data_IF_236711195532
#
_entry.id   IF_236711195532
#
_cell.length_a   1.000
_cell.length_b   1.000
_cell.length_c   1.000
_cell.angle_alpha   90.00
_cell.angle_beta   90.00
_cell.angle_gamma   90.00
#
_symmetry.space_group_name_H-M   'P 1'
#
loop_
_entity.id
_entity.type
_entity.pdbx_description
1 polymer ?
#
# COMPACT_ATOMS: atom_id res chain seq x y z
N UNK A 1 -40.42 2.64 3.79
CA UNK A 1 -40.43 3.07 5.04
C UNK A 1 -38.50 2.60 5.10
N UNK A 2 -37.87 2.89 4.05
CA UNK A 2 -36.04 2.22 3.99
C UNK A 2 -35.40 3.56 3.34
N UNK A 3 -35.73 4.38 3.09
CA UNK A 3 -34.72 5.98 3.27
C UNK A 3 -34.14 6.46 4.27
N UNK A 4 -35.18 6.08 5.29
CA UNK A 4 -34.27 7.00 6.77
C UNK A 4 -33.43 6.16 7.50
N UNK A 5 -33.31 4.37 7.29
CA UNK A 5 -31.91 4.03 7.79
C UNK A 5 -30.52 4.12 7.46
N UNK A 6 -31.26 4.21 5.80
CA UNK A 6 -29.61 4.39 4.92
C UNK A 6 -28.77 5.94 5.34
N UNK A 7 -29.88 6.82 5.73
CA UNK A 7 -29.91 8.11 5.77
C UNK A 7 -28.81 8.54 7.16
N UNK A 8 -29.75 7.61 8.24
CA UNK A 8 -28.88 7.68 9.55
C UNK A 8 -27.79 7.01 9.60
N UNK A 9 -27.68 6.10 9.11
CA UNK A 9 -26.44 5.09 8.88
C UNK A 9 -25.07 5.65 8.30
N UNK A 10 -25.80 7.01 6.80
CA UNK A 10 -24.81 7.75 6.86
C UNK A 10 -24.32 8.82 7.80
N UNK A 11 -25.64 9.67 8.21
CA UNK A 11 -24.37 10.17 9.36
C UNK A 11 -24.42 9.67 10.56
N UNK A 12 -24.26 8.62 11.02
CA UNK A 12 -23.42 7.87 12.14
C UNK A 12 -22.04 7.40 11.23
N UNK A 13 -21.99 7.39 10.01
CA UNK A 13 -20.23 6.92 9.39
C UNK A 13 -20.10 8.01 9.66
N UNK A 14 -20.61 9.35 9.26
CA UNK A 14 -20.05 10.47 8.69
C UNK A 14 -19.24 11.31 9.83
N UNK A 15 -20.10 10.76 11.35
CA UNK A 15 -19.55 11.31 12.64
C UNK A 15 -18.38 10.17 12.93
N UNK A 16 -18.17 8.96 12.58
CA UNK A 16 -17.10 8.32 12.78
C UNK A 16 -16.00 8.38 11.74
N UNK A 17 -14.62 8.84 12.47
CA UNK A 17 -13.63 9.26 12.04
C UNK A 17 -12.56 8.04 12.45
N UNK A 18 -12.59 7.05 11.27
CA UNK A 18 -12.40 5.60 10.93
C UNK A 18 -11.00 5.57 11.49
N UNK A 19 -10.68 5.34 12.31
CA UNK A 19 -9.18 5.30 12.54
C UNK A 19 -8.19 4.24 11.85
N UNK A 20 -9.12 3.33 11.53
CA UNK A 20 -8.12 1.94 10.52
C UNK A 20 -7.86 2.54 9.22
N UNK A 21 -6.85 2.38 8.38
CA UNK A 21 -6.47 2.37 6.83
C UNK A 21 -6.71 1.10 6.57
N UNK A 22 -7.29 2.27 5.18
CA UNK A 22 -7.69 0.76 4.20
C UNK A 22 -6.91 1.56 3.00
N UNK A 23 -7.45 1.09 2.18
CA UNK A 23 -6.45 1.28 0.31
C UNK A 23 -6.21 2.74 0.02
N UNK A 24 -7.35 3.61 0.32
CA UNK A 24 -7.66 4.76 -0.14
C UNK A 24 -7.55 5.84 0.49
N UNK A 25 -7.45 5.86 2.08
CA UNK A 25 -6.54 6.31 3.17
C UNK A 25 -4.78 6.58 3.39
N UNK A 26 -4.63 5.15 2.88
CA UNK A 26 -3.21 5.27 2.34
C UNK A 26 -2.45 5.61 2.08
N UNK A 27 -3.49 5.76 0.72
CA UNK A 27 -3.06 6.49 -1.07
C UNK A 27 -2.93 7.91 -0.46
N UNK A 28 -3.47 8.88 0.40
CA UNK A 28 -3.93 10.21 0.51
C UNK A 28 -2.72 10.36 1.49
N UNK A 29 -2.32 9.63 2.44
CA UNK A 29 -2.07 9.75 3.95
C UNK A 29 -0.28 9.86 3.08
N UNK A 30 0.30 8.82 2.56
CA UNK A 30 1.66 8.97 1.73
C UNK A 30 1.71 9.95 0.85
N UNK A 31 0.62 10.40 0.15
CA UNK A 31 1.28 11.21 -0.82
C UNK A 31 1.35 12.50 -0.10
N UNK A 32 0.18 12.68 0.80
CA UNK A 32 0.18 14.28 1.31
C UNK A 32 1.52 14.33 2.76
N UNK A 33 2.45 12.81 2.94
CA UNK A 33 3.37 12.87 4.02
C UNK A 33 4.68 12.80 3.13
N UNK A 34 4.79 12.24 1.69
CA UNK A 34 5.62 12.58 0.72
C UNK A 34 5.72 14.26 0.19
N UNK A 35 4.89 14.62 0.47
CA UNK A 35 4.69 16.24 -0.53
C UNK A 35 5.00 16.92 1.15
N UNK A 36 4.60 16.98 1.84
CA UNK A 36 4.80 17.87 3.31
C UNK A 36 5.12 17.58 4.54
N UNK A 37 5.75 16.34 4.41
CA UNK A 37 6.54 15.20 5.94
C UNK A 37 5.62 15.42 6.25
N UNK A 38 3.75 15.90 6.74
CA UNK A 38 3.39 15.84 7.54
C UNK A 38 2.23 14.49 7.42
N UNK A 39 1.69 13.92 8.79
CA UNK A 39 0.36 12.95 8.48
C UNK A 39 -0.74 13.59 8.97
N UNK A 40 -1.98 13.75 7.85
CA UNK A 40 -3.76 14.10 8.42
C UNK A 40 -3.91 13.39 9.54
N UNK A 41 -5.08 13.76 10.44
CA UNK A 41 -5.56 12.94 11.34
C UNK A 41 -6.48 12.23 10.71
N UNK A 42 -7.39 11.37 11.67
CA UNK A 42 -9.09 10.42 10.99
C UNK A 42 -9.45 11.46 10.95
N UNK A 43 -9.52 12.42 11.45
CA UNK A 43 -10.65 13.30 11.62
C UNK A 43 -10.38 14.33 10.11
N UNK A 44 -8.98 14.86 9.47
CA UNK A 44 -9.23 15.62 8.07
C UNK A 44 -9.29 14.48 6.99
N UNK A 45 -8.89 13.42 7.43
CA UNK A 45 -8.70 12.29 6.55
C UNK A 45 -10.43 11.98 5.71
N UNK A 46 -11.07 11.85 6.95
CA UNK A 46 -12.98 11.75 6.94
C UNK A 46 -13.62 12.70 6.57
N UNK A 47 -12.95 13.88 6.84
CA UNK A 47 -13.93 15.14 6.17
C UNK A 47 -13.91 15.25 4.33
N UNK A 48 -12.32 14.52 4.21
CA UNK A 48 -12.37 14.73 2.45
C UNK A 48 -12.88 13.19 1.98
N UNK A 49 -13.29 11.96 2.91
CA UNK A 49 -14.08 10.89 2.25
C UNK A 49 -15.12 10.97 2.41
N UNK A 50 -15.82 11.71 1.20
CA UNK A 50 -17.53 11.20 1.27
C UNK A 50 -17.79 11.35 -0.29
N UNK A 51 -18.66 10.36 -0.63
CA UNK A 51 -20.01 10.50 -1.16
C UNK A 51 -20.47 11.81 -1.98
N UNK A 52 -19.53 12.40 -2.63
CA UNK A 52 -19.95 13.36 -3.82
C UNK A 52 -19.33 12.85 -5.15
N UNK A 53 -19.99 13.45 -6.34
CA UNK A 53 -20.17 13.14 -7.63
C UNK A 53 -19.03 13.49 -8.59
N UNK A 54 -18.44 12.74 -9.63
CA UNK A 54 -17.20 12.72 -10.28
C UNK A 54 -16.49 13.55 -10.81
N UNK A 55 -17.13 15.27 -10.09
CA UNK A 55 -17.35 16.30 -11.07
C UNK A 55 -16.25 17.43 -9.32
N UNK A 56 -16.37 16.74 -8.22
CA UNK A 56 -15.55 17.63 -7.50
C UNK A 56 -13.67 16.95 -7.72
N UNK A 57 -13.54 15.83 -7.89
CA UNK A 57 -12.22 15.02 -8.64
C UNK A 57 -11.50 16.21 -10.00
N UNK A 58 -12.37 17.22 -10.52
CA UNK A 58 -11.50 18.11 -11.41
C UNK A 58 -11.23 19.61 -10.48
N UNK A 59 -11.69 19.98 -9.27
CA UNK A 59 -10.92 20.75 -8.42
C UNK A 59 -9.49 20.19 -7.76
N UNK A 60 -9.01 18.89 -7.96
CA UNK A 60 -7.92 18.07 -7.19
C UNK A 60 -7.43 17.70 -8.67
N UNK A 61 -6.64 19.05 -9.14
CA UNK A 61 -5.92 17.98 -10.22
C UNK A 61 -4.41 17.22 -9.52
N UNK A 62 -4.71 16.47 -8.61
CA UNK A 62 -3.75 15.73 -7.76
C UNK A 62 -4.66 14.31 -8.44
N UNK A 63 -3.63 13.10 -9.11
CA UNK A 63 -3.52 11.95 -8.76
C UNK A 63 -3.92 10.80 -7.79
N UNK A 64 -4.25 11.58 -6.88
CA UNK A 64 -4.94 11.08 -5.18
C UNK A 64 -5.75 9.93 -5.13
N UNK A 65 -6.68 9.87 -6.83
CA UNK A 65 -7.84 8.96 -6.32
C UNK A 65 -8.05 7.42 -7.07
N UNK A 66 -6.62 7.20 -8.32
CA UNK A 66 -6.31 6.17 -9.14
C UNK A 66 -5.16 5.55 -7.90
N UNK A 67 -4.03 6.06 -7.43
CA UNK A 67 -2.92 5.40 -7.18
C UNK A 67 -3.03 4.21 -6.17
N UNK A 68 -4.25 3.81 -5.23
CA UNK A 68 -4.64 2.71 -4.58
C UNK A 68 -4.72 1.72 -5.67
N UNK A 69 -5.69 2.14 -7.04
CA UNK A 69 -6.20 0.90 -7.78
C UNK A 69 -4.94 0.75 -8.83
N UNK A 70 -3.56 1.40 -8.76
CA UNK A 70 -2.90 0.46 -8.87
C UNK A 70 -2.10 -0.47 -8.66
N UNK A 71 -2.38 -0.61 -7.23
CA UNK A 71 -1.84 -1.87 -6.60
C UNK A 71 -2.69 -2.99 -6.29
N UNK A 72 -1.98 -4.33 -7.18
CA UNK A 72 -3.06 -5.44 -6.64
C UNK A 72 -2.03 -5.96 -5.65
N UNK A 73 -2.97 -6.55 -4.49
CA UNK A 73 -2.10 -7.03 -3.12
C UNK A 73 -2.59 -8.50 -3.33
N UNK A 74 -1.46 -9.45 -2.88
CA UNK A 74 -1.34 -10.88 -2.72
C UNK A 74 -1.56 -11.13 -4.10
N UNK A 75 -1.14 -11.20 -5.44
CA UNK A 75 -1.46 -11.79 -6.50
C UNK A 75 -0.64 -13.24 -6.40
N UNK A 76 -1.20 -14.17 -7.64
CA UNK A 76 -0.82 -15.74 -7.55
C UNK A 76 0.45 -15.72 -7.81
N UNK A 77 1.34 -16.03 -8.13
CA UNK A 77 2.50 -15.92 -8.90
C UNK A 77 2.04 -16.65 -10.33
N UNK A 78 1.71 -17.26 -10.42
CA UNK A 78 0.99 -18.64 -11.70
C UNK A 78 0.25 -17.69 -12.68
N UNK A 79 -0.58 -15.76 -12.39
CA UNK A 79 -0.84 -15.40 -13.43
C UNK A 79 0.11 -14.39 -13.75
N UNK A 80 1.18 -14.36 -13.13
CA UNK A 80 2.33 -13.42 -13.99
C UNK A 80 2.65 -14.10 -15.23
N UNK A 81 3.11 -13.52 -16.14
CA UNK A 81 3.92 -13.86 -17.32
C UNK A 81 5.39 -14.47 -16.66
N UNK A 82 5.89 -15.31 -17.63
CA UNK A 82 7.23 -16.47 -16.93
C UNK A 82 8.66 -15.44 -16.98
N UNK A 83 8.62 -13.93 -17.77
CA UNK A 83 9.22 -13.49 -17.98
C UNK A 83 9.45 -12.65 -16.76
N UNK A 84 8.29 -12.29 -16.13
CA UNK A 84 8.10 -11.30 -14.84
C UNK A 84 8.32 -12.28 -13.53
N UNK A 85 8.05 -13.35 -13.19
CA UNK A 85 8.77 -14.29 -12.55
C UNK A 85 10.23 -14.65 -12.17
N UNK A 86 10.51 -15.04 -13.66
CA UNK A 86 11.67 -14.65 -13.95
C UNK A 86 12.85 -13.47 -13.01
N UNK A 87 12.20 -12.17 -13.36
CA UNK A 87 12.63 -11.09 -12.58
C UNK A 87 12.22 -11.14 -11.02
N UNK A 88 11.15 -11.63 -10.33
CA UNK A 88 10.81 -11.44 -9.54
C UNK A 88 11.82 -11.89 -8.47
N UNK A 89 12.35 -13.25 -9.08
CA UNK A 89 13.02 -13.92 -8.92
C UNK A 89 14.36 -13.28 -8.29
N UNK A 90 14.73 -12.90 -9.46
CA UNK A 90 16.16 -12.23 -9.16
C UNK A 90 16.26 -11.00 -8.47
N UNK A 91 15.27 -10.27 -8.07
CA UNK A 91 15.37 -9.10 -7.06
C UNK A 91 15.04 -10.11 -5.84
N UNK A 92 14.50 -11.37 -5.61
CA UNK A 92 13.94 -11.83 -4.13
C UNK A 92 15.48 -12.36 -3.94
N UNK A 93 16.26 -12.15 -4.63
CA UNK A 93 17.62 -12.95 -4.64
C UNK A 93 18.87 -11.79 -4.04
N UNK A 94 18.60 -10.96 -4.50
CA UNK A 94 19.63 -9.51 -4.69
C UNK A 94 18.56 -8.32 -3.59
N UNK A 95 17.38 -8.24 -3.33
CA UNK A 95 16.97 -6.96 -2.61
C UNK A 95 16.12 -7.08 -1.70
N UNK A 96 15.23 -8.16 -1.27
CA UNK A 96 14.02 -8.43 -0.94
C UNK A 96 14.60 -9.49 0.04
N UNK A 97 15.96 -9.90 0.51
CA UNK A 97 16.28 -10.89 1.53
C UNK A 97 16.18 -10.66 2.82
N UNK A 98 15.10 -9.73 3.20
CA UNK A 98 14.70 -9.63 4.70
C UNK A 98 13.14 -9.55 4.89
N UNK A 99 12.50 -8.83 3.26
CA UNK A 99 11.80 -8.65 3.37
C UNK A 99 10.42 -9.84 3.26
N UNK A 100 8.92 -9.75 3.39
CA UNK A 100 8.19 -10.77 3.67
C UNK A 100 7.31 -11.12 2.19
N UNK A 101 7.73 -9.81 1.31
CA UNK A 101 7.06 -9.54 -0.09
C UNK A 101 7.95 -8.97 -1.03
N UNK A 102 7.22 -9.31 -2.15
CA UNK A 102 8.06 -8.92 -3.44
C UNK A 102 6.94 -7.88 -4.04
N UNK A 103 7.92 -7.08 -4.94
CA UNK A 103 7.20 -6.01 -5.51
C UNK A 103 7.60 -6.09 -7.00
N UNK A 104 6.53 -6.03 -8.19
CA UNK A 104 6.38 -6.47 -9.40
C UNK A 104 6.03 -5.51 -9.98
N UNK A 105 6.76 -4.15 -11.08
CA UNK A 105 6.08 -3.49 -12.05
C UNK A 105 5.33 -4.05 -13.38
N UNK A 106 4.02 -3.86 -13.48
CA UNK A 106 4.00 -4.10 -14.79
C UNK A 106 3.45 -3.04 -15.58
N UNK A 107 4.21 -1.98 -15.38
CA UNK A 107 3.99 -0.71 -16.50
C UNK A 107 3.15 0.11 -15.90
N UNK A 108 1.79 -0.58 -15.39
CA UNK A 108 0.63 0.33 -14.96
C UNK A 108 0.11 -0.14 -13.54
N UNK A 109 0.63 -1.29 -13.38
CA UNK A 109 0.12 -1.16 -11.67
C UNK A 109 1.18 -1.82 -10.69
N UNK A 110 1.02 -1.94 -9.78
CA UNK A 110 2.20 -2.39 -9.03
C UNK A 110 1.56 -3.54 -8.13
N UNK A 111 2.08 -4.96 -8.79
CA UNK A 111 2.06 -6.27 -8.72
C UNK A 111 2.73 -6.19 -7.08
N UNK A 112 2.17 -7.06 -5.98
CA UNK A 112 2.72 -7.19 -5.05
C UNK A 112 2.05 -8.77 -4.22
N UNK A 113 3.59 -9.73 -4.37
CA UNK A 113 3.78 -10.60 -3.77
C UNK A 113 3.71 -11.35 -2.56
N UNK A 114 2.90 -11.49 -1.91
CA UNK A 114 2.83 -11.30 -0.01
C UNK A 114 3.67 -13.10 0.13
N UNK A 115 4.54 -12.91 0.96
CA UNK A 115 5.17 -14.60 1.51
C UNK A 115 3.83 -15.06 2.29
N UNK A 116 4.14 -16.32 2.29
CA UNK A 116 3.36 -17.43 3.21
C UNK A 116 3.27 -17.10 4.93
N UNK A 117 4.37 -16.40 5.13
CA UNK A 117 4.66 -15.85 6.88
C UNK A 117 3.89 -14.58 6.68
N UNK A 118 3.53 -14.10 6.09
CA UNK A 118 3.45 -12.29 6.16
C UNK A 118 2.09 -12.37 7.14
N UNK A 119 2.90 -11.29 7.99
CA UNK A 119 1.90 -10.90 9.14
C UNK A 119 0.85 -9.93 8.76
N UNK A 120 0.05 -9.15 9.45
CA UNK A 120 -1.37 -7.86 9.22
C UNK A 120 0.07 -6.86 8.72
N UNK A 121 1.19 -6.53 9.28
CA UNK A 121 2.42 -5.33 9.44
C UNK A 121 3.46 -5.45 8.52
N UNK A 122 3.44 -7.06 7.88
CA UNK A 122 4.16 -7.11 6.53
C UNK A 122 3.43 -7.23 5.52
N UNK A 123 2.07 -6.76 5.94
CA UNK A 123 0.57 -6.61 4.51
C UNK A 123 0.98 -4.91 4.57
N UNK A 124 0.88 -3.89 5.68
CA UNK A 124 0.71 -2.49 5.63
C UNK A 124 2.05 -2.47 4.92
N UNK A 125 3.15 -2.39 5.07
CA UNK A 125 4.13 -2.23 4.54
C UNK A 125 4.26 -2.43 3.32
N UNK A 126 3.83 -3.97 2.70
CA UNK A 126 4.08 -3.92 1.21
C UNK A 126 2.93 -2.84 0.36
N UNK A 127 2.08 -3.43 1.09
CA UNK A 127 1.05 -1.70 0.24
C UNK A 127 1.79 -0.09 0.22
N UNK A 128 2.02 0.15 1.53
CA UNK A 128 3.27 1.39 1.26
C UNK A 128 4.06 1.18 0.42
N UNK A 129 4.92 0.32 0.54
CA UNK A 129 6.29 0.23 -0.71
C UNK A 129 5.57 0.33 -2.05
N UNK A 130 4.59 -0.53 -1.89
CA UNK A 130 4.14 -0.18 -3.79
C UNK A 130 3.46 1.07 -4.30
N UNK A 131 2.53 1.84 -2.96
CA UNK A 131 2.16 3.22 -2.97
C UNK A 131 3.67 4.08 -3.31
N UNK A 132 4.56 3.83 -2.47
CA UNK A 132 5.84 4.91 -3.22
C UNK A 132 6.16 4.70 -4.27
N UNK A 133 6.74 3.43 -4.39
CA UNK A 133 6.93 2.84 -6.03
C UNK A 133 5.64 3.43 -7.08
N UNK A 134 4.41 3.49 -6.96
CA UNK A 134 3.87 3.74 -7.61
C UNK A 134 3.61 5.70 -7.87
N UNK A 135 3.89 6.24 -7.12
CA UNK A 135 4.43 7.50 -6.92
C UNK A 135 5.69 8.08 -7.23
N UNK A 136 6.76 7.42 -6.98
CA UNK A 136 7.94 7.36 -7.91
C UNK A 136 7.92 7.37 -9.56
N UNK A 137 7.50 6.22 -9.78
CA UNK A 137 7.19 5.23 -11.42
C UNK A 137 6.98 6.93 -12.05
N UNK A 138 5.79 7.86 -11.50
CA UNK A 138 5.73 8.50 -12.88
C UNK A 138 6.65 9.19 -13.28
N UNK A 139 7.74 9.60 -11.84
CA UNK A 139 8.84 10.58 -11.53
C UNK A 139 10.26 10.50 -12.52
N UNK A 140 10.60 8.79 -12.05
CA UNK A 140 11.81 8.36 -12.11
C UNK A 140 11.99 7.15 -12.96
N UNK A 141 13.47 7.24 -13.38
CA UNK A 141 14.04 6.18 -14.01
C UNK A 141 14.76 5.00 -13.42
N UNK A 142 14.72 5.06 -11.93
CA UNK A 142 15.12 4.31 -11.01
C UNK A 142 14.53 3.97 -9.52
N UNK A 143 13.14 3.81 -9.74
CA UNK A 143 11.82 4.23 -9.05
C UNK A 143 12.12 2.94 -7.97
N UNK A 144 12.20 1.88 -8.37
CA UNK A 144 12.57 0.79 -7.62
C UNK A 144 13.62 0.86 -6.14
N UNK A 145 14.88 1.57 -6.92
CA UNK A 145 16.04 1.58 -5.78
C UNK A 145 15.37 2.88 -5.01
N UNK A 146 14.84 4.07 -5.39
CA UNK A 146 14.39 5.23 -4.60
C UNK A 146 13.21 5.32 -3.44
N UNK A 147 12.78 4.43 -4.26
CA UNK A 147 11.09 3.93 -3.60
C UNK A 147 11.85 2.78 -1.95
N UNK A 148 12.41 1.79 -1.83
CA UNK A 148 13.44 1.56 -1.16
C UNK A 148 14.18 1.86 -0.04
N UNK A 149 14.81 3.13 -0.47
CA UNK A 149 15.30 4.26 0.02
C UNK A 149 14.46 4.96 0.66
N UNK A 150 13.73 5.43 0.55
CA UNK A 150 12.41 5.70 1.24
C UNK A 150 12.19 4.96 1.92
N UNK A 151 11.62 3.54 1.74
CA UNK A 151 11.16 2.67 2.48
C UNK A 151 11.78 2.56 4.26
N UNK A 152 13.20 2.25 3.87
CA UNK A 152 14.30 2.55 4.89
C UNK A 152 14.01 3.65 5.60
N UNK A 153 14.27 5.01 5.25
CA UNK A 153 14.70 6.00 6.11
C UNK A 153 13.37 6.32 6.57
N UNK A 154 12.10 6.79 5.50
CA UNK A 154 11.12 7.70 6.03
C UNK A 154 9.85 6.62 6.48
N UNK A 155 9.47 5.05 6.20
CA UNK A 155 8.57 4.43 6.85
C UNK A 155 8.72 4.18 8.77
N UNK A 156 9.63 4.17 8.76
CA UNK A 156 9.27 4.45 10.18
C UNK A 156 9.02 5.61 10.94
N UNK A 157 9.25 6.49 10.21
CA UNK A 157 9.08 8.11 10.67
C UNK A 157 7.31 7.74 10.86
N UNK A 158 7.02 7.88 9.33
CA UNK A 158 5.99 7.81 8.82
C UNK A 158 4.88 7.15 9.66
N UNK A 159 5.02 6.23 9.87
CA UNK A 159 4.21 4.99 11.44
C UNK A 159 4.27 5.74 12.54
N UNK A 160 5.06 5.70 12.78
CA UNK A 160 5.56 7.07 14.30
C UNK A 160 4.08 7.88 13.92
N UNK A 161 4.32 8.86 13.15
CA UNK A 161 3.54 10.45 12.84
C UNK A 161 2.05 9.53 13.06
N UNK A 162 1.55 8.96 12.44
CA UNK A 162 0.50 7.73 12.03
C UNK A 162 -0.59 7.69 13.13
N UNK A 163 0.72 7.04 14.10
CA UNK A 163 0.64 6.78 15.67
C UNK A 163 0.08 7.58 16.51
N UNK A 164 1.11 8.87 16.17
CA UNK A 164 0.33 9.94 17.16
C UNK A 164 -0.45 10.48 16.60
N UNK A 165 -0.66 10.74 15.45
CA UNK A 165 -2.03 11.13 14.88
C UNK A 165 -3.29 10.29 15.25
N UNK A 166 -3.42 9.23 15.81
CA UNK A 166 -4.53 8.42 15.99
C UNK A 166 -5.08 7.28 15.14
N UNK A 167 -3.64 7.33 13.99
CA UNK A 167 -4.18 5.54 13.42
C UNK A 167 -3.45 4.91 13.79
N UNK A 168 -4.81 3.86 13.73
CA UNK A 168 -4.67 1.95 13.64
C UNK A 168 -3.68 1.84 13.10
N UNK A 169 -2.33 1.09 13.17
CA UNK A 169 -1.33 0.57 12.14
C UNK A 169 -0.78 -1.01 12.51
N UNK A 170 -1.84 -1.42 13.17
CA UNK A 170 -1.72 -2.73 13.22
C UNK A 170 -2.05 -3.86 11.84
N UNK A 171 -2.91 -3.46 10.75
CA UNK A 171 -3.50 -4.45 9.95
C UNK A 171 -3.74 -2.69 9.08
N UNK A 172 -3.95 -3.10 7.27
CA UNK A 172 -4.43 -2.77 6.62
C UNK A 172 -6.06 -3.14 6.50
N UNK A 173 -6.93 -2.41 6.35
CA UNK A 173 -7.91 -3.03 5.92
C UNK A 173 -8.22 -2.42 4.47
N UNK A 174 -7.98 -4.05 3.66
CA UNK A 174 -8.16 -4.41 2.46
C UNK A 174 -9.20 -5.21 1.92
N UNK A 175 -8.97 -5.99 0.96
CA UNK A 175 -9.50 -7.27 0.37
C UNK A 175 -8.40 -8.35 0.77
N UNK A 176 -9.42 -9.38 0.62
CA UNK A 176 -8.69 -10.60 1.35
C UNK A 176 -7.47 -11.28 0.66
N UNK A 177 -6.50 -11.03 1.40
CA UNK A 177 -5.28 -11.52 0.42
C UNK A 177 -5.18 -13.41 0.58
N UNK A 178 -5.67 -13.86 -0.32
CA UNK A 178 -5.89 -16.06 -0.37
C UNK A 178 -4.53 -16.03 -0.97
N UNK A 179 -3.91 -15.44 -1.95
CA UNK A 179 -2.80 -16.12 -2.69
C UNK A 179 -1.54 -15.35 -1.57
N UNK A 180 -0.73 -16.31 -1.06
CA UNK A 180 0.39 -16.67 -0.67
C UNK A 180 1.66 -17.43 -1.58
N UNK A 181 2.50 -16.88 -1.83
CA UNK A 181 3.88 -17.94 -2.07
C UNK A 181 4.90 -17.94 -0.84
N UNK A 182 5.67 -19.39 -1.34
CA UNK A 182 6.52 -18.97 -0.29
C UNK A 182 8.47 -18.99 -1.44
N UNK A 183 9.29 -18.59 -0.69
CA UNK A 183 10.22 -18.66 -1.59
C UNK A 183 11.55 -18.59 -0.10
N UNK A 184 12.71 -19.16 -0.23
CA UNK A 184 13.72 -19.58 0.51
C UNK A 184 14.28 -18.30 0.95
N UNK A 185 14.52 -17.74 1.85
CA UNK A 185 15.59 -16.43 2.47
C UNK A 185 16.89 -17.21 1.97
N UNK A 186 17.87 -16.54 1.06
CA UNK A 186 19.25 -17.28 1.39
C UNK A 186 19.86 -17.43 2.50
N UNK A 187 19.33 -18.63 2.98
CA UNK A 187 20.58 -19.56 3.18
C UNK A 187 20.47 -20.76 2.29
N UNK A 188 21.57 -20.84 1.13
CA UNK A 188 21.71 -21.89 0.90
C UNK A 188 22.80 -22.13 2.15
N UNK A 189 22.39 -23.08 2.82
CA UNK A 189 23.50 -23.91 3.74
C UNK A 189 24.64 -24.50 2.73
N UNK A 190 25.64 -24.11 2.90
CA UNK A 190 27.05 -24.92 2.67
C UNK A 190 27.29 -25.85 3.43
N UNK A 191 25.89 -26.84 3.48
CA UNK A 191 26.57 -27.95 3.88
C UNK A 191 26.05 -29.27 2.74
N UNK A 192 27.12 -30.43 2.35
CA UNK A 192 26.75 -31.56 1.98
C UNK A 192 26.45 -31.67 0.33
N UNK A 193 27.77 -31.67 -0.32
CA UNK A 193 28.75 -32.47 -0.42
C UNK A 193 30.01 -32.15 -1.52
#
# INVERSE_FOLDING_TARGET
>A
GSLSRSFTNYKAVRCLSLTTLNDERSSLLVQHFMKTGQVLSPQQVSAMEHVFPRWIYLWSSSHTEYLHRRIHLGVKVSSLKHSDVMGLLRLASSHYRKERYLLWDSGRTIQVVTHRQSTPADILRSFIHALVTAILSDNAKSFHAESRLWMDEYYPVFLMKLKSSGWTTERLLSHSIIWRAQWAHGAIDEKLN
#
